data_IF_808211004072
#
_entry.id   IF_808211004072
#
_cell.length_a   1.000
_cell.length_b   1.000
_cell.length_c   1.000
_cell.angle_alpha   90.00
_cell.angle_beta   90.00
_cell.angle_gamma   90.00
#
_symmetry.space_group_name_H-M   'P 1'
#
loop_
_entity.id
_entity.type
_entity.pdbx_description
1 polymer ?
#
# COMPACT_ATOMS: atom_id res chain seq x y z
N UNK A 1 61.68 -3.36 29.65
CA UNK A 1 60.94 -2.34 29.22
C UNK A 1 61.59 -2.68 27.62
N UNK A 2 61.07 -1.92 26.74
CA UNK A 2 61.55 -1.93 25.27
C UNK A 2 62.21 -0.61 25.13
N UNK A 3 63.48 -0.80 24.65
CA UNK A 3 63.97 0.65 24.80
C UNK A 3 64.54 1.53 23.66
N UNK A 4 64.78 0.17 22.15
CA UNK A 4 64.90 0.82 20.88
C UNK A 4 64.14 0.31 19.90
N UNK A 5 63.15 0.79 19.02
CA UNK A 5 62.90 0.59 18.00
C UNK A 5 63.58 1.15 16.62
N UNK A 6 63.77 0.03 15.79
CA UNK A 6 64.70 0.35 14.47
C UNK A 6 63.46 -0.13 13.46
N UNK A 7 63.32 0.70 12.86
CA UNK A 7 62.23 0.89 11.29
C UNK A 7 62.44 1.15 9.93
N UNK A 8 64.19 1.76 9.60
CA UNK A 8 65.04 1.81 8.81
C UNK A 8 64.62 0.68 7.54
N UNK A 9 64.51 1.19 6.73
CA UNK A 9 64.41 0.59 5.11
C UNK A 9 63.00 -0.13 4.97
N UNK A 10 61.84 0.27 5.93
CA UNK A 10 60.42 -0.64 5.39
C UNK A 10 59.77 0.59 4.21
N UNK A 11 58.93 -0.39 3.23
CA UNK A 11 58.12 0.29 2.68
C UNK A 11 56.76 0.98 3.29
N UNK A 12 57.13 2.38 3.48
CA UNK A 12 55.87 3.12 4.46
C UNK A 12 55.03 3.44 2.79
N UNK A 13 53.67 2.80 3.75
CA UNK A 13 52.21 3.34 3.20
C UNK A 13 52.03 4.63 4.01
N UNK A 14 51.98 5.85 3.36
CA UNK A 14 51.58 7.23 3.70
C UNK A 14 50.32 7.61 3.08
N UNK A 15 49.51 7.27 3.68
CA UNK A 15 47.90 7.59 3.57
C UNK A 15 47.37 8.19 4.57
N UNK A 16 45.59 8.03 4.30
CA UNK A 16 44.88 8.94 5.58
C UNK A 16 44.69 7.74 6.52
N UNK A 17 44.80 6.54 5.88
CA UNK A 17 44.68 4.93 6.56
C UNK A 17 45.66 5.26 7.59
N UNK A 18 46.68 5.20 7.46
CA UNK A 18 47.94 5.12 8.29
C UNK A 18 48.69 6.60 9.04
N UNK A 19 47.70 7.75 8.72
CA UNK A 19 47.82 8.91 10.18
C UNK A 19 48.51 8.64 11.37
N UNK A 20 47.48 7.52 11.82
CA UNK A 20 47.75 7.45 13.33
C UNK A 20 49.30 6.54 13.94
N UNK A 21 49.92 6.45 12.78
CA UNK A 21 50.85 5.45 12.84
C UNK A 21 52.37 6.78 12.80
N UNK A 22 51.90 8.07 11.85
CA UNK A 22 53.07 9.19 12.21
C UNK A 22 52.81 9.85 13.22
N UNK A 23 51.13 9.96 14.02
CA UNK A 23 51.01 10.66 15.25
C UNK A 23 51.79 9.78 16.10
N UNK A 24 51.28 7.97 16.49
CA UNK A 24 52.35 7.87 17.01
C UNK A 24 54.02 7.57 17.19
N UNK A 25 54.67 7.59 15.76
CA UNK A 25 56.27 7.96 16.01
C UNK A 25 56.03 9.72 16.53
N UNK A 26 55.46 10.39 16.83
CA UNK A 26 55.55 11.33 17.39
C UNK A 26 55.56 11.63 18.86
N UNK A 27 54.64 10.50 19.45
CA UNK A 27 53.91 10.34 20.62
C UNK A 27 54.82 9.88 21.60
N UNK A 28 55.29 8.80 20.96
CA UNK A 28 56.29 7.40 21.85
C UNK A 28 57.14 7.78 22.37
N UNK A 29 57.40 7.44 23.67
CA UNK A 29 59.06 7.95 24.74
C UNK A 29 59.53 6.60 24.19
N UNK A 30 59.84 5.70 23.22
CA UNK A 30 61.03 4.87 22.68
C UNK A 30 61.88 5.78 22.08
N UNK A 31 63.13 5.46 22.04
CA UNK A 31 64.05 5.60 20.85
C UNK A 31 64.29 5.61 19.52
N UNK A 32 63.40 6.32 18.47
CA UNK A 32 64.02 5.74 17.51
C UNK A 32 64.75 6.40 16.94
N UNK A 33 66.08 5.68 16.27
CA UNK A 33 67.08 5.93 15.74
C UNK A 33 66.93 6.53 14.19
N UNK A 34 67.65 7.34 13.51
CA UNK A 34 67.33 8.13 12.36
C UNK A 34 65.57 8.58 11.89
N UNK A 35 64.93 8.47 12.73
CA UNK A 35 63.59 9.06 12.58
C UNK A 35 63.12 9.88 11.53
N UNK A 36 63.92 11.45 11.08
CA UNK A 36 63.87 12.17 10.33
C UNK A 36 64.54 11.85 8.84
N UNK A 37 65.45 10.90 8.84
CA UNK A 37 66.60 11.05 7.50
C UNK A 37 66.37 9.43 6.55
N UNK A 38 65.72 8.49 7.51
CA UNK A 38 65.31 7.01 6.85
C UNK A 38 64.31 6.55 6.84
N UNK A 39 63.05 7.26 7.16
CA UNK A 39 61.50 6.76 7.31
C UNK A 39 61.07 7.71 6.06
N UNK A 40 61.10 6.94 4.71
CA UNK A 40 60.68 7.66 3.53
C UNK A 40 59.33 6.90 3.40
N UNK A 41 58.05 7.63 2.87
CA UNK A 41 57.13 6.79 2.01
C UNK A 41 57.34 6.35 0.40
N UNK A 42 57.37 4.88 0.59
CA UNK A 42 56.99 4.72 -0.69
C UNK A 42 55.79 4.57 -1.44
N UNK A 43 54.68 4.71 -1.07
CA UNK A 43 53.25 4.60 -1.28
C UNK A 43 52.74 5.57 -0.46
N UNK A 44 51.30 6.50 -1.46
CA UNK A 44 51.00 6.01 -2.89
C UNK A 44 52.71 7.25 -3.76
N UNK A 45 52.60 6.90 -5.37
CA UNK A 45 53.59 7.82 -5.82
C UNK A 45 53.38 9.08 -5.81
N UNK A 46 52.56 9.84 -5.65
CA UNK A 46 52.40 11.20 -4.99
C UNK A 46 53.75 11.75 -3.99
N UNK A 47 53.79 10.75 -3.00
CA UNK A 47 54.14 11.13 -2.16
C UNK A 47 55.73 10.16 -1.82
N UNK A 48 55.95 9.60 -3.11
CA UNK A 48 57.55 8.75 -2.41
C UNK A 48 58.73 9.57 -2.18
N UNK A 49 59.40 9.18 -0.97
CA UNK A 49 60.55 10.10 -1.09
C UNK A 49 60.02 10.65 -0.06
N UNK A 50 59.52 11.12 0.42
CA UNK A 50 59.12 12.16 1.38
C UNK A 50 59.04 11.84 3.04
N UNK A 51 59.32 12.37 3.75
CA UNK A 51 59.60 11.93 5.13
C UNK A 51 58.20 11.81 5.54
N UNK A 52 57.76 10.35 6.54
CA UNK A 52 56.41 10.52 6.92
C UNK A 52 55.73 11.00 7.87
N UNK A 53 56.67 11.97 8.56
CA UNK A 53 56.46 13.07 8.94
C UNK A 53 55.77 14.24 9.00
N UNK A 54 56.22 14.21 7.69
CA UNK A 54 55.73 15.82 7.02
C UNK A 54 54.08 15.43 6.07
N UNK A 55 53.54 14.01 6.31
CA UNK A 55 51.88 14.29 6.17
C UNK A 55 51.05 14.88 6.57
N UNK A 56 50.67 15.76 6.22
CA UNK A 56 49.53 16.48 6.38
C UNK A 56 48.18 15.80 6.68
N UNK A 57 48.00 16.17 7.97
CA UNK A 57 46.53 15.82 8.75
C UNK A 57 45.27 16.18 8.20
N UNK A 58 45.64 17.49 7.53
CA UNK A 58 44.26 18.24 6.96
C UNK A 58 43.60 17.73 5.84
N UNK A 59 44.66 17.12 5.04
CA UNK A 59 44.68 16.96 3.76
C UNK A 59 43.30 15.91 3.99
N UNK A 60 43.20 14.73 4.93
CA UNK A 60 42.58 13.47 4.92
C UNK A 60 41.19 14.09 5.49
N UNK A 61 41.25 15.13 6.68
CA UNK A 61 39.83 15.78 7.24
C UNK A 61 39.08 16.17 6.01
N UNK A 62 39.68 16.68 5.08
CA UNK A 62 39.10 17.36 3.87
C UNK A 62 37.80 16.31 3.17
N UNK A 63 38.54 14.68 3.17
CA UNK A 63 38.29 14.27 2.18
C UNK A 63 36.81 13.21 2.84
N UNK A 64 37.16 12.78 4.31
CA UNK A 64 35.93 12.09 4.81
C UNK A 64 35.12 13.28 5.39
N UNK A 65 35.81 15.36 5.95
CA UNK A 65 34.68 15.61 5.86
C UNK A 65 33.32 16.54 5.18
N UNK A 66 34.01 15.86 3.76
CA UNK A 66 32.79 16.35 2.78
C UNK A 66 31.98 15.11 2.15
N UNK A 67 32.55 14.07 2.30
CA UNK A 67 31.54 12.68 2.48
C UNK A 67 30.22 13.00 3.60
N UNK A 68 31.24 13.42 4.68
CA UNK A 68 30.21 12.97 5.77
C UNK A 68 29.51 14.28 6.09
N UNK A 69 29.74 15.43 5.43
CA UNK A 69 28.66 16.59 5.11
C UNK A 69 28.00 16.48 3.94
N UNK A 70 27.74 15.91 2.88
CA UNK A 70 27.26 15.15 1.82
C UNK A 70 25.97 14.24 2.63
N UNK A 71 26.87 13.15 3.49
CA UNK A 71 25.36 12.18 4.02
C UNK A 71 24.78 12.80 5.40
N UNK A 72 25.22 13.73 6.17
CA UNK A 72 24.40 14.70 7.24
C UNK A 72 23.30 15.42 6.32
N UNK A 73 23.93 16.25 4.95
CA UNK A 73 22.70 17.17 4.51
C UNK A 73 21.77 16.04 3.60
N UNK A 74 22.16 15.17 3.38
CA UNK A 74 21.17 13.91 2.79
C UNK A 74 20.20 13.77 4.01
N UNK A 75 20.41 13.36 5.12
CA UNK A 75 19.73 12.88 6.08
C UNK A 75 18.65 13.92 6.99
N UNK A 76 19.45 14.98 6.41
CA UNK A 76 18.80 16.01 6.87
C UNK A 76 17.51 16.28 6.32
N UNK A 77 17.82 16.98 4.88
CA UNK A 77 16.84 16.61 3.98
C UNK A 77 15.41 15.92 4.05
N UNK A 78 15.93 14.45 4.19
CA UNK A 78 15.48 12.91 4.17
C UNK A 78 14.20 13.52 5.25
N UNK A 79 14.92 13.54 6.37
CA UNK A 79 14.12 13.75 8.10
C UNK A 79 13.10 14.94 7.54
N UNK A 80 13.51 16.22 7.17
CA UNK A 80 12.39 17.33 7.02
C UNK A 80 11.31 16.99 5.97
N UNK A 81 11.98 16.34 4.74
CA UNK A 81 10.90 16.28 4.04
C UNK A 81 9.49 15.31 4.04
N UNK A 82 10.31 14.16 4.02
CA UNK A 82 9.55 12.81 4.42
C UNK A 82 7.93 13.34 5.26
N UNK A 83 7.93 14.30 6.13
CA UNK A 83 7.34 14.20 7.40
C UNK A 83 6.19 15.24 6.64
N UNK A 84 6.84 16.12 5.97
CA UNK A 84 6.12 17.12 5.58
C UNK A 84 5.05 16.68 4.27
N UNK A 85 5.96 15.28 3.72
CA UNK A 85 5.29 15.05 2.60
C UNK A 85 4.14 14.32 2.71
N UNK A 86 4.35 13.48 4.17
CA UNK A 86 3.46 13.08 4.89
C UNK A 86 1.80 13.72 5.72
N UNK A 87 2.42 14.69 6.17
CA UNK A 87 1.57 15.63 6.40
C UNK A 87 0.35 16.39 5.76
N UNK A 88 1.13 16.70 4.50
CA UNK A 88 0.73 17.74 3.39
C UNK A 88 -0.37 15.89 2.01
N UNK A 89 0.66 14.99 1.85
CA UNK A 89 -0.18 14.27 0.82
C UNK A 89 -0.43 12.95 1.67
N UNK A 90 -0.46 12.88 2.74
CA UNK A 90 -0.37 11.60 3.25
C UNK A 90 -1.69 11.02 3.03
N UNK A 91 -2.76 11.38 3.36
CA UNK A 91 -4.21 10.92 2.78
C UNK A 91 -4.32 10.71 1.09
N UNK A 92 -3.86 11.97 0.14
CA UNK A 92 -4.05 11.87 -0.80
C UNK A 92 -3.39 10.61 -1.97
N UNK A 93 -1.79 10.37 -0.98
CA UNK A 93 -1.18 9.54 -1.49
C UNK A 93 -1.50 8.12 -1.33
N UNK A 94 -2.34 7.98 0.48
CA UNK A 94 -2.99 6.68 0.29
C UNK A 94 -3.80 6.49 -0.34
N UNK A 95 -4.83 7.60 -0.70
CA UNK A 95 -6.28 7.40 -1.41
C UNK A 95 -5.52 6.92 -2.86
N UNK A 96 -5.07 7.65 -3.48
CA UNK A 96 -4.50 7.10 -4.86
C UNK A 96 -3.44 5.93 -5.01
N UNK A 97 -3.34 5.44 -4.28
CA UNK A 97 -2.25 3.95 -3.79
C UNK A 97 -3.11 2.66 -3.76
N UNK A 98 -4.13 3.22 -2.61
CA UNK A 98 -5.75 2.01 -3.00
C UNK A 98 -6.15 2.38 -4.14
N UNK A 99 -6.64 3.15 -4.47
CA UNK A 99 -7.08 3.50 -6.09
C UNK A 99 -6.24 2.87 -6.94
N UNK A 100 -5.14 2.81 -7.43
CA UNK A 100 -4.40 2.30 -7.94
C UNK A 100 -3.98 0.63 -7.53
N UNK A 101 -4.12 0.40 -6.60
CA UNK A 101 -3.81 -1.04 -6.19
C UNK A 101 -5.04 -1.73 -6.21
N UNK A 102 -6.33 -1.25 -6.25
CA UNK A 102 -7.80 -1.44 -6.68
C UNK A 102 -8.05 -1.83 -8.43
N UNK A 103 -7.49 -1.17 -9.04
CA UNK A 103 -6.88 -0.82 -10.47
C UNK A 103 -6.05 -1.73 -10.66
N UNK A 104 -4.97 -1.90 -10.40
CA UNK A 104 -3.90 -3.09 -10.89
C UNK A 104 -4.00 -4.40 -10.28
N UNK A 105 -4.73 -4.26 -8.79
CA UNK A 105 -5.30 -6.08 -8.28
C UNK A 105 -6.57 -6.63 -9.06
N UNK A 106 -6.63 -5.32 -10.28
CA UNK A 106 -8.22 -5.47 -11.44
C UNK A 106 -8.84 -6.55 -10.68
N UNK A 107 -9.96 -5.62 -9.31
CA UNK A 107 -11.13 -5.74 -8.81
C UNK A 107 -11.44 -7.56 -8.78
N UNK A 108 -10.46 -7.65 -8.17
CA UNK A 108 -10.45 -9.16 -7.97
C UNK A 108 -11.59 -9.80 -8.34
N UNK A 109 -11.82 -10.80 -9.37
CA UNK A 109 -13.11 -11.60 -10.09
C UNK A 109 -12.53 -12.44 -8.34
N UNK A 110 -13.75 -12.83 -7.52
CA UNK A 110 -13.37 -13.73 -6.36
C UNK A 110 -13.16 -15.01 -7.37
N UNK A 111 -11.32 -15.28 -7.16
CA UNK A 111 -11.12 -16.61 -8.56
C UNK A 111 -12.82 -17.87 -7.90
N UNK A 112 -13.26 -17.89 -8.76
CA UNK A 112 -13.98 -19.14 -8.53
C UNK A 112 -13.82 -19.98 -7.77
N UNK A 113 -14.20 -20.03 -6.75
CA UNK A 113 -14.82 -21.04 -5.96
C UNK A 113 -16.14 -21.45 -6.52
N UNK A 114 -16.39 -21.97 -7.56
CA UNK A 114 -17.52 -22.58 -8.11
C UNK A 114 -18.55 -21.92 -8.99
N UNK A 115 -18.38 -22.80 -10.34
CA UNK A 115 -19.25 -22.44 -11.53
C UNK A 115 -20.51 -22.23 -11.30
N UNK A 116 -21.19 -22.25 -10.32
CA UNK A 116 -22.58 -22.79 -9.84
C UNK A 116 -23.58 -21.35 -9.87
N UNK A 117 -22.82 -20.37 -9.81
CA UNK A 117 -23.41 -19.26 -9.96
C UNK A 117 -24.29 -18.76 -11.27
N UNK A 118 -25.02 -18.42 -11.60
CA UNK A 118 -26.05 -18.01 -12.60
C UNK A 118 -25.82 -16.75 -13.15
N UNK A 119 -26.04 -15.51 -11.81
CA UNK A 119 -25.99 -14.80 -11.94
C UNK A 119 -24.75 -13.78 -10.69
N UNK A 120 -24.69 -12.07 -11.58
CA UNK A 120 -23.57 -11.41 -10.96
C UNK A 120 -24.03 -11.20 -9.34
N UNK A 121 -25.02 -10.57 -9.52
CA UNK A 121 -26.06 -10.14 -8.35
C UNK A 121 -27.44 -10.09 -8.62
N UNK A 122 -27.96 -10.45 -7.55
CA UNK A 122 -29.84 -10.59 -7.15
C UNK A 122 -29.94 -8.91 -6.48
N UNK A 123 -31.13 -8.37 -7.13
CA UNK A 123 -31.61 -6.79 -6.53
C UNK A 123 -32.94 -6.99 -5.90
N UNK A 124 -32.80 -6.68 -4.89
CA UNK A 124 -33.88 -7.03 -3.53
C UNK A 124 -34.29 -5.64 -3.71
N UNK A 125 -35.38 -4.97 -3.77
CA UNK A 125 -35.69 -4.06 -4.44
C UNK A 125 -37.38 -4.06 -3.78
N UNK A 126 -38.05 -2.62 -3.14
CA UNK A 126 -39.32 -2.52 -3.09
C UNK A 126 -39.99 -2.42 -4.32
N UNK A 127 -40.82 -3.50 -4.92
CA UNK A 127 -42.13 -3.66 -6.24
C UNK A 127 -42.82 -3.01 -5.89
N UNK A 128 -43.52 -1.74 -4.78
CA UNK A 128 -44.54 -1.55 -4.66
C UNK A 128 -44.15 0.04 -4.19
N UNK A 129 -42.77 0.39 -4.34
CA UNK A 129 -42.55 1.77 -4.52
C UNK A 129 -42.35 1.61 -6.27
N UNK A 130 -43.42 2.65 -6.68
CA UNK A 130 -43.55 2.57 -8.22
C UNK A 130 -41.53 3.63 -8.77
N UNK A 131 -41.30 4.39 -8.37
CA UNK A 131 -39.98 5.51 -8.43
C UNK A 131 -38.86 4.46 -8.60
N UNK A 132 -39.12 3.48 -7.25
CA UNK A 132 -37.73 2.52 -6.73
C UNK A 132 -37.69 1.90 -7.96
N UNK A 133 -38.86 0.92 -8.63
CA UNK A 133 -39.36 0.28 -9.26
C UNK A 133 -38.73 0.65 -10.78
N UNK A 134 -39.18 1.86 -11.21
CA UNK A 134 -38.88 2.19 -12.23
C UNK A 134 -37.36 3.08 -12.82
N UNK A 135 -36.77 3.39 -11.48
CA UNK A 135 -35.04 3.81 -11.32
C UNK A 135 -34.36 2.02 -11.76
N UNK A 136 -34.66 1.24 -11.00
CA UNK A 136 -33.88 -0.16 -10.99
C UNK A 136 -34.22 -0.85 -12.34
N UNK A 137 -35.13 -0.99 -13.64
CA UNK A 137 -35.58 -1.18 -14.50
C UNK A 137 -34.89 -0.25 -15.66
N UNK A 138 -35.41 1.12 -15.69
CA UNK A 138 -34.25 1.99 -16.32
C UNK A 138 -33.32 2.83 -16.25
N UNK A 139 -32.99 2.45 -15.09
CA UNK A 139 -31.46 3.14 -14.88
C UNK A 139 -30.44 2.03 -14.51
N UNK A 140 -30.75 1.32 -13.28
CA UNK A 140 -29.62 0.33 -12.95
C UNK A 140 -29.40 -0.59 -13.89
N UNK A 141 -30.65 -1.24 -14.46
CA UNK A 141 -30.21 -2.63 -15.12
C UNK A 141 -29.72 -2.27 -16.53
N UNK A 142 -30.39 -0.55 -17.36
CA UNK A 142 -29.30 -0.56 -18.50
C UNK A 142 -28.26 -0.01 -17.96
N UNK A 143 -27.71 0.65 -17.22
CA UNK A 143 -26.15 0.82 -16.92
C UNK A 143 -25.46 0.46 -16.14
N UNK A 144 -25.92 -1.06 -16.04
CA UNK A 144 -25.52 -2.89 -15.19
C UNK A 144 -25.17 -3.54 -16.47
N UNK A 145 -26.44 -3.83 -16.97
CA UNK A 145 -26.33 -4.52 -18.34
C UNK A 145 -25.89 -4.43 -20.21
N UNK A 146 -26.02 -2.86 -20.04
CA UNK A 146 -25.98 -2.49 -21.27
C UNK A 146 -24.39 -1.19 -21.26
N UNK A 147 -23.46 -1.45 -19.83
CA UNK A 147 -22.51 -0.78 -20.21
C UNK A 147 -21.24 -1.66 -20.98
N UNK A 148 -20.77 -0.91 -21.79
CA UNK A 148 -19.24 -0.86 -22.97
C UNK A 148 -18.21 -1.60 -22.57
N UNK A 149 -17.81 -1.33 -21.26
CA UNK A 149 -16.82 -1.94 -20.17
C UNK A 149 -17.03 -3.22 -19.80
N UNK A 150 -17.84 -3.69 -19.20
CA UNK A 150 -18.60 -5.05 -18.60
C UNK A 150 -20.07 -5.07 -18.78
N UNK A 151 -20.26 -6.18 -19.43
CA UNK A 151 -21.81 -6.80 -18.77
C UNK A 151 -22.05 -7.76 -17.12
N UNK A 152 -22.91 -6.96 -16.55
CA UNK A 152 -23.39 -7.48 -15.76
C UNK A 152 -24.81 -8.58 -15.74
N UNK A 153 -24.88 -9.55 -15.20
CA UNK A 153 -26.18 -10.45 -15.11
C UNK A 153 -26.78 -9.99 -13.88
N UNK A 154 -28.12 -9.30 -13.99
CA UNK A 154 -28.61 -9.15 -12.84
C UNK A 154 -29.81 -10.04 -12.74
N UNK A 155 -30.66 -10.47 -11.77
CA UNK A 155 -31.56 -11.41 -10.73
C UNK A 155 -32.00 -10.55 -10.60
N UNK A 156 -33.37 -10.22 -10.91
CA UNK A 156 -34.86 -9.47 -10.90
C UNK A 156 -36.02 -10.38 -10.48
N UNK A 157 -36.67 -9.81 -9.36
CA UNK A 157 -38.04 -10.47 -8.76
C UNK A 157 -39.15 -11.05 -9.96
N UNK A 158 -39.60 -9.15 -10.61
CA UNK A 158 -40.47 -10.05 -11.67
C UNK A 158 -40.12 -10.45 -13.28
N UNK A 159 -39.08 -10.62 -13.33
CA UNK A 159 -38.44 -10.60 -14.61
C UNK A 159 -37.88 -11.73 -14.50
N UNK A 160 -36.89 -12.91 -13.69
CA UNK A 160 -36.30 -13.78 -13.43
C UNK A 160 -37.50 -14.85 -12.93
N UNK A 161 -37.93 -14.74 -11.93
CA UNK A 161 -38.39 -15.53 -11.25
C UNK A 161 -39.27 -16.55 -12.00
N UNK A 162 -39.71 -17.96 -12.07
CA UNK A 162 -39.78 -18.81 -12.64
C UNK A 162 -41.61 -18.97 -12.04
N UNK A 163 -42.31 -18.83 -13.16
CA UNK A 163 -43.88 -19.43 -12.32
C UNK A 163 -44.18 -20.48 -12.32
N UNK A 164 -44.55 -21.19 -11.34
CA UNK A 164 -44.76 -22.19 -11.04
C UNK A 164 -44.08 -22.58 -9.71
N UNK A 165 -43.30 -22.02 -9.52
CA UNK A 165 -42.04 -22.16 -7.97
C UNK A 165 -42.91 -21.47 -6.92
N UNK A 166 -43.08 -21.59 -5.61
CA UNK A 166 -43.25 -20.62 -5.08
C UNK A 166 -42.78 -19.16 -4.77
N UNK A 167 -42.65 -18.12 -4.02
CA UNK A 167 -41.95 -16.68 -3.83
C UNK A 167 -41.03 -16.98 -2.90
N UNK A 168 -40.83 -18.19 -1.80
CA UNK A 168 -39.84 -18.64 -1.14
C UNK A 168 -38.68 -19.63 -2.23
N UNK A 169 -38.88 -20.53 -3.14
CA UNK A 169 -38.52 -21.33 -3.24
C UNK A 169 -37.63 -19.97 -4.87
N UNK A 170 -38.30 -19.23 -5.26
CA UNK A 170 -38.01 -18.65 -6.51
C UNK A 170 -36.71 -17.77 -5.28
N UNK A 171 -37.13 -16.94 -4.60
CA UNK A 171 -36.25 -16.12 -3.12
C UNK A 171 -35.04 -16.81 -2.75
N UNK A 172 -35.07 -18.21 -2.63
CA UNK A 172 -33.95 -19.17 -2.03
C UNK A 172 -32.85 -18.96 -3.66
N UNK A 173 -33.66 -19.46 -4.34
CA UNK A 173 -32.82 -19.92 -6.13
C UNK A 173 -31.91 -18.14 -6.46
N UNK A 174 -32.77 -17.51 -5.99
CA UNK A 174 -32.15 -16.22 -6.72
C UNK A 174 -30.99 -15.63 -5.69
N UNK A 175 -31.26 -16.06 -4.38
CA UNK A 175 -30.05 -15.27 -3.50
C UNK A 175 -28.52 -16.88 -3.21
N UNK A 176 -29.15 -18.09 -3.72
CA UNK A 176 -28.22 -19.04 -3.72
C UNK A 176 -27.40 -19.28 -5.19
N UNK A 177 -27.72 -18.53 -5.85
CA UNK A 177 -27.62 -18.80 -7.73
C UNK A 177 -27.12 -17.34 -7.69
N UNK A 178 -26.76 -16.54 -7.21
CA UNK A 178 -26.42 -15.06 -7.29
C UNK A 178 -24.98 -14.77 -6.13
N UNK A 179 -24.03 -14.33 -6.93
CA UNK A 179 -22.49 -14.06 -6.26
C UNK A 179 -22.70 -13.02 -5.19
N UNK A 180 -23.47 -12.36 -5.51
CA UNK A 180 -24.12 -10.93 -4.47
C UNK A 180 -25.35 -10.65 -4.41
N UNK A 181 -25.96 -10.17 -3.50
CA UNK A 181 -27.73 -9.54 -3.53
C UNK A 181 -27.29 -8.18 -2.41
N UNK A 182 -28.22 -7.63 -3.35
CA UNK A 182 -27.85 -5.79 -3.33
C UNK A 182 -29.23 -5.23 -2.71
N UNK A 183 -29.32 -5.09 -1.88
CA UNK A 183 -30.67 -4.45 -1.14
C UNK A 183 -30.91 -3.00 -1.72
N UNK A 184 -31.96 -2.58 -2.24
CA UNK A 184 -32.46 -0.76 -2.77
C UNK A 184 -32.85 -0.37 -1.85
N UNK A 185 -32.69 0.26 -1.07
CA UNK A 185 -33.87 1.05 0.18
C UNK A 185 -33.82 2.53 -0.42
N UNK A 186 -35.52 2.92 -0.24
CA UNK A 186 -36.19 4.11 -0.44
C UNK A 186 -36.19 4.54 1.29
N UNK A 187 -35.83 5.60 1.42
CA UNK A 187 -35.94 7.00 2.32
C UNK A 187 -37.54 7.24 2.28
N UNK A 188 -38.66 6.37 1.64
CA UNK A 188 -39.56 6.92 1.59
C UNK A 188 -40.17 6.93 3.00
N UNK A 189 -40.68 7.52 3.31
CA UNK A 189 -41.38 8.08 4.48
C UNK A 189 -42.92 6.73 4.67
N UNK A 190 -42.74 5.84 5.48
CA UNK A 190 -44.28 5.75 6.21
C UNK A 190 -43.82 4.61 7.08
N UNK A 191 -43.99 5.34 8.71
CA UNK A 191 -43.84 4.32 9.79
C UNK A 191 -44.93 3.24 9.88
N UNK A 192 -45.35 3.29 9.05
CA UNK A 192 -46.81 1.80 9.12
C UNK A 192 -46.80 1.26 7.78
N UNK A 193 -45.79 1.09 6.95
CA UNK A 193 -45.90 -0.18 5.59
C UNK A 193 -45.36 -0.94 6.59
N UNK A 194 -45.57 -1.81 6.20
CA UNK A 194 -44.83 -3.54 6.45
C UNK A 194 -43.90 -3.60 5.65
N UNK A 195 -42.72 -3.87 6.14
CA UNK A 195 -41.44 -3.53 4.99
C UNK A 195 -41.86 -5.07 4.61
N UNK A 196 -41.54 -5.05 2.73
CA UNK A 196 -42.15 -5.88 1.96
C UNK A 196 -41.59 -7.52 2.44
N UNK A 197 -42.54 -8.44 2.66
CA UNK A 197 -41.52 -9.53 3.51
C UNK A 197 -40.77 -10.29 2.69
N UNK A 198 -41.14 -10.17 1.74
CA UNK A 198 -39.88 -10.60 0.70
C UNK A 198 -38.77 -10.31 0.67
N UNK A 199 -38.23 -8.80 0.80
CA UNK A 199 -36.88 -7.82 1.92
C UNK A 199 -36.80 -8.73 2.48
N UNK A 200 -37.62 -8.52 3.82
CA UNK A 200 -37.66 -9.41 4.92
C UNK A 200 -37.06 -10.27 4.69
N UNK A 201 -37.71 -11.16 4.30
CA UNK A 201 -37.29 -12.71 4.24
C UNK A 201 -35.92 -13.34 3.41
N UNK A 202 -35.21 -12.09 2.50
CA UNK A 202 -33.78 -12.02 1.58
C UNK A 202 -33.11 -11.71 2.56
N UNK A 203 -33.06 -10.33 3.49
CA UNK A 203 -32.44 -10.11 4.34
C UNK A 203 -31.81 -11.66 5.45
N UNK A 204 -32.91 -12.21 6.08
CA UNK A 204 -32.71 -13.43 6.91
C UNK A 204 -32.13 -14.59 6.15
N UNK A 205 -32.13 -15.16 5.31
CA UNK A 205 -31.81 -15.85 4.01
C UNK A 205 -30.15 -15.48 3.59
N UNK A 206 -29.98 -14.43 3.22
CA UNK A 206 -28.47 -13.69 2.92
C UNK A 206 -27.62 -13.86 4.66
N UNK A 207 -28.13 -13.42 5.49
CA UNK A 207 -28.01 -13.47 7.19
C UNK A 207 -27.19 -14.89 7.46
N UNK A 208 -28.33 -15.73 6.98
CA UNK A 208 -27.80 -17.24 7.15
C UNK A 208 -26.93 -17.49 6.33
N UNK A 209 -26.51 -17.27 5.26
CA UNK A 209 -26.22 -17.81 4.39
C UNK A 209 -24.69 -16.99 4.67
N UNK A 210 -24.34 -15.87 4.91
CA UNK A 210 -23.04 -15.20 5.67
C UNK A 210 -22.51 -15.84 6.91
N UNK A 211 -23.49 -16.49 7.81
CA UNK A 211 -23.59 -17.19 9.13
C UNK A 211 -22.66 -18.63 8.88
N UNK A 212 -22.97 -19.65 7.83
CA UNK A 212 -22.89 -20.41 7.36
C UNK A 212 -21.39 -20.88 6.43
N UNK A 213 -21.41 -19.44 5.55
CA UNK A 213 -20.16 -19.42 4.45
C UNK A 213 -18.60 -19.38 5.46
N UNK A 214 -18.87 -18.50 6.76
CA UNK A 214 -17.91 -18.24 7.41
C UNK A 214 -16.91 -17.06 7.07
N UNK A 215 -17.66 -16.13 5.80
CA UNK A 215 -16.39 -15.65 4.92
C UNK A 215 -17.00 -14.15 5.43
N UNK A 216 -16.11 -13.48 6.52
CA UNK A 216 -15.80 -11.86 6.36
C UNK A 216 -16.23 -11.21 5.40
N UNK A 217 -16.91 -11.05 4.51
CA UNK A 217 -17.35 -9.96 3.43
C UNK A 217 -17.87 -8.75 3.82
N UNK A 218 -16.87 -7.97 4.85
CA UNK A 218 -17.61 -6.29 4.98
C UNK A 218 -17.90 -5.54 3.73
N UNK A 219 -19.54 -5.49 3.95
CA UNK A 219 -19.97 -4.79 2.73
C UNK A 219 -19.44 -3.15 2.85
N UNK A 220 -18.78 -3.23 1.90
CA UNK A 220 -18.49 -1.56 1.23
C UNK A 220 -19.71 -1.05 0.99
N UNK A 221 -20.21 0.17 2.05
CA UNK A 221 -21.29 0.77 1.87
C UNK A 221 -20.53 1.64 0.36
N UNK A 222 -21.30 1.86 -0.82
CA UNK A 222 -21.39 2.90 -1.51
C UNK A 222 -22.80 3.68 -1.37
N UNK A 223 -22.15 5.17 -0.74
CA UNK A 223 -23.12 6.06 -0.91
C UNK A 223 -23.30 6.91 -2.32
N UNK A 224 -23.97 6.56 -3.35
CA UNK A 224 -23.79 7.50 -4.55
C UNK A 224 -25.13 8.19 -4.13
N UNK A 225 -24.80 9.59 -3.93
CA UNK A 225 -25.81 10.79 -4.23
C UNK A 225 -25.70 11.38 -5.35
N UNK A 226 -27.29 10.85 -5.64
CA UNK A 226 -27.39 11.24 -7.12
C UNK A 226 -29.03 11.67 -6.77
N UNK A 227 -29.73 13.14 -7.25
CA UNK A 227 -30.67 13.50 -7.35
C UNK A 227 -31.28 13.49 -5.82
N UNK A 228 -30.92 14.11 -4.59
CA UNK A 228 -32.28 14.16 -3.72
C UNK A 228 -32.97 12.79 -3.37
N UNK A 229 -32.28 12.02 -3.65
CA UNK A 229 -32.54 10.44 -3.11
C UNK A 229 -31.80 9.98 -2.28
N UNK A 230 -31.23 9.57 -0.92
CA UNK A 230 -30.24 8.49 -0.45
C UNK A 230 -30.50 7.58 -0.28
N UNK A 231 -30.11 6.40 -1.34
CA UNK A 231 -29.97 5.24 -1.48
C UNK A 231 -29.52 4.57 -0.79
N UNK A 232 -29.41 3.71 0.43
CA UNK A 232 -29.06 3.12 1.53
C UNK A 232 -28.45 1.63 0.86
N UNK A 233 -27.80 1.02 -0.03
CA UNK A 233 -27.57 -0.07 -0.32
C UNK A 233 -27.00 -1.16 0.95
N UNK A 234 -27.68 -2.03 1.90
CA UNK A 234 -26.82 -2.74 3.08
C UNK A 234 -26.11 -3.58 1.68
#
# INVERSE_FOLDING_TARGET
ALQLLTLHANPFKCDCDTSWFADFLLSTPVQIPYLSTHLHCEYPESQQGHNILSMDQRSCQDIYGSLAFLVCSILAVTFTVLPLLKHLYGWDMWYCLQVLWAGHKGYSQLAGTDSQHHYDAFVVFDTRNQAVRDWVYNELTVNLENSNHRRFYLCLEERDWIPGLSCIENLHNAVYNSVKTVFVLSSGSDSGETVNGVIRQAFFMVQQRLLDEKVSKIYTSLSCAFSGYTFSLL
#
